data_IF_665267715913
#
_entry.id   IF_665267715913
#
_cell.length_a   1.000
_cell.length_b   1.000
_cell.length_c   1.000
_cell.angle_alpha   90.00
_cell.angle_beta   90.00
_cell.angle_gamma   90.00
#
_symmetry.space_group_name_H-M   'P 1'
#
loop_
_entity.id
_entity.type
_entity.pdbx_description
1 polymer ?
#
# COMPACT_ATOMS: atom_id res chain seq x y z
N UNK A 1 -11.01 13.62 -14.75
CA UNK A 1 -11.02 13.44 -16.27
C UNK A 1 -9.71 14.89 -16.11
N UNK A 2 -9.95 16.38 -16.00
CA UNK A 2 -8.60 17.11 -16.33
C UNK A 2 -7.35 16.72 -16.17
N UNK A 3 -7.05 15.59 -15.63
CA UNK A 3 -5.59 15.29 -14.91
C UNK A 3 -5.15 14.71 -16.03
N UNK A 4 -6.54 13.83 -16.53
CA UNK A 4 -5.95 12.70 -17.52
C UNK A 4 -5.57 13.84 -18.58
N UNK A 5 -6.31 14.12 -19.12
CA UNK A 5 -6.36 15.39 -20.45
C UNK A 5 -4.34 16.08 -20.53
N UNK A 6 -4.07 16.51 -19.16
CA UNK A 6 -3.15 17.53 -19.25
C UNK A 6 -1.94 16.66 -19.00
N UNK A 7 -2.51 15.28 -18.86
CA UNK A 7 -1.06 13.65 -18.76
C UNK A 7 -0.78 13.20 -20.11
N UNK A 8 -2.16 12.87 -20.96
CA UNK A 8 -2.01 11.68 -22.19
C UNK A 8 -0.98 12.38 -22.75
N UNK A 9 0.04 13.19 -23.10
CA UNK A 9 1.39 13.43 -23.72
C UNK A 9 2.48 12.73 -22.86
N UNK A 10 1.50 12.04 -22.20
CA UNK A 10 3.01 10.79 -21.29
C UNK A 10 2.62 9.39 -21.21
N UNK A 11 1.82 9.19 -22.29
CA UNK A 11 0.99 7.86 -22.73
C UNK A 11 1.80 7.49 -23.69
N UNK A 12 2.57 6.27 -23.54
CA UNK A 12 3.54 5.50 -24.47
C UNK A 12 2.94 3.78 -24.89
N UNK A 13 2.33 4.22 -26.31
CA UNK A 13 1.61 3.12 -26.13
C UNK A 13 2.40 1.12 -26.47
N UNK A 14 3.48 2.26 -26.44
CA UNK A 14 4.91 1.04 -25.99
C UNK A 14 5.03 0.53 -25.03
N UNK A 15 4.60 0.85 -23.70
CA UNK A 15 4.56 0.75 -22.14
C UNK A 15 3.04 -0.11 -21.97
N UNK A 16 2.78 -0.34 -22.79
CA UNK A 16 1.26 -1.23 -22.81
C UNK A 16 -0.16 -0.51 -23.16
N UNK A 17 -1.38 -1.22 -23.37
CA UNK A 17 -2.38 -0.44 -23.45
C UNK A 17 -2.97 0.57 -22.53
N UNK A 18 -3.47 1.43 -23.17
CA UNK A 18 -4.30 2.93 -22.38
C UNK A 18 -5.14 2.19 -21.71
N UNK A 19 -5.30 1.43 -21.30
CA UNK A 19 -6.64 1.21 -20.02
C UNK A 19 -5.95 0.62 -19.44
N UNK A 20 -4.28 0.09 -19.17
CA UNK A 20 -3.70 -0.19 -18.26
C UNK A 20 -3.08 1.45 -17.49
N UNK A 21 -2.37 2.71 -18.68
CA UNK A 21 -2.05 3.41 -18.42
C UNK A 21 -2.98 4.29 -17.57
N UNK A 22 -4.17 4.23 -17.90
CA UNK A 22 -5.57 4.75 -17.14
C UNK A 22 -5.73 4.34 -16.01
N UNK A 23 -5.09 3.15 -15.67
CA UNK A 23 -6.04 2.35 -14.41
C UNK A 23 -4.54 2.64 -13.38
N UNK A 24 -3.58 2.47 -14.01
CA UNK A 24 -2.53 3.13 -13.40
C UNK A 24 -1.69 4.81 -12.93
N UNK A 25 -2.61 5.49 -13.78
CA UNK A 25 -2.89 6.69 -13.23
C UNK A 25 -4.07 7.16 -12.23
N UNK A 26 -5.43 6.42 -12.65
CA UNK A 26 -6.68 6.49 -11.57
C UNK A 26 -5.68 5.67 -10.43
N UNK A 27 -5.08 4.98 -10.19
CA UNK A 27 -4.50 4.63 -8.83
C UNK A 27 -3.75 5.17 -8.16
N UNK A 28 -2.95 6.07 -8.88
CA UNK A 28 -1.85 7.40 -8.29
C UNK A 28 -2.60 8.14 -7.71
N UNK A 29 -3.94 8.65 -8.47
CA UNK A 29 -4.82 10.07 -8.00
C UNK A 29 -5.39 9.39 -7.10
N UNK A 30 -5.67 8.28 -6.14
CA UNK A 30 -6.40 7.92 -5.57
C UNK A 30 -5.07 7.59 -4.09
N UNK A 31 -4.04 6.97 -4.51
CA UNK A 31 -2.87 6.97 -3.65
C UNK A 31 -2.61 8.16 -3.12
N UNK A 32 -2.37 9.35 -4.16
CA UNK A 32 -1.95 10.60 -3.97
C UNK A 32 -2.93 11.29 -2.91
N UNK A 33 -4.13 11.63 -3.10
CA UNK A 33 -5.15 12.24 -2.22
C UNK A 33 -5.43 11.41 -1.04
N UNK A 34 -5.22 10.21 -0.68
CA UNK A 34 -5.42 9.02 0.43
C UNK A 34 -4.57 9.92 1.38
N UNK A 35 -3.09 9.78 0.95
CA UNK A 35 -1.39 9.87 1.61
C UNK A 35 -1.96 11.87 1.99
N UNK A 36 -2.52 12.62 1.04
CA UNK A 36 -2.36 13.66 1.30
C UNK A 36 -3.56 13.82 2.63
N UNK A 37 -4.87 13.33 2.62
CA UNK A 37 -5.79 13.54 3.82
C UNK A 37 -4.62 12.93 5.11
N UNK A 38 -3.88 11.60 5.09
CA UNK A 38 -3.41 11.05 6.18
C UNK A 38 -2.57 12.10 6.75
N UNK A 39 -1.91 12.58 5.77
CA UNK A 39 -0.54 13.75 6.42
C UNK A 39 -1.15 15.16 6.93
N UNK A 40 -2.57 16.00 7.03
CA UNK A 40 -2.66 16.75 7.05
C UNK A 40 -4.23 16.76 7.88
N UNK A 41 -4.13 16.24 9.06
CA UNK A 41 -5.33 15.45 10.04
C UNK A 41 -6.48 17.48 10.24
N UNK A 42 -5.61 18.55 10.00
CA UNK A 42 -6.48 19.48 10.47
C UNK A 42 -7.28 20.32 9.77
N UNK A 43 -7.67 19.39 8.44
CA UNK A 43 -8.99 19.23 7.16
C UNK A 43 -9.95 18.32 7.50
N UNK A 44 -9.51 17.58 8.70
CA UNK A 44 -10.89 16.27 8.32
C UNK A 44 -12.33 16.25 9.08
N UNK A 45 -12.32 17.76 9.96
CA UNK A 45 -12.93 17.87 10.59
C UNK A 45 -14.50 18.67 10.05
N UNK A 46 -14.30 18.56 8.89
CA UNK A 46 -15.48 18.74 8.02
C UNK A 46 -15.85 18.05 6.59
N UNK A 47 -16.60 17.67 6.52
CA UNK A 47 -16.81 16.78 5.14
C UNK A 47 -16.19 15.49 4.73
N UNK A 48 -16.83 14.56 5.44
CA UNK A 48 -16.72 12.70 5.13
C UNK A 48 -16.72 11.94 5.81
N UNK A 49 -18.31 12.35 6.76
CA UNK A 49 -18.49 10.95 7.60
C UNK A 49 -19.18 9.81 6.59
N UNK A 50 -19.17 9.69 5.60
CA UNK A 50 -19.83 9.19 4.69
C UNK A 50 -18.93 7.90 3.94
N UNK A 51 -19.18 6.87 4.35
CA UNK A 51 -19.12 5.31 3.58
C UNK A 51 -17.81 4.90 3.08
N UNK A 52 -17.05 4.42 3.76
CA UNK A 52 -15.85 3.30 3.55
C UNK A 52 -15.85 2.76 4.67
N UNK A 53 -17.32 2.10 5.08
CA UNK A 53 -17.99 1.26 5.74
C UNK A 53 -17.87 -0.05 4.75
N UNK A 54 -16.53 -0.92 4.43
CA UNK A 54 -16.44 -2.01 4.16
C UNK A 54 -17.59 -2.85 4.57
N UNK A 55 -18.86 -2.91 4.15
CA UNK A 55 -19.94 -3.59 4.06
C UNK A 55 -19.54 -5.09 3.37
N UNK A 56 -18.70 -5.58 3.92
CA UNK A 56 -18.74 -7.13 3.94
C UNK A 56 -20.57 -7.21 4.76
N UNK A 57 -21.21 -7.70 4.03
CA UNK A 57 -22.57 -7.86 4.44
C UNK A 57 -22.60 -9.22 5.52
N UNK A 58 -23.16 -8.92 6.88
CA UNK A 58 -22.91 -10.07 8.06
C UNK A 58 -23.55 -11.16 7.39
N UNK A 59 -22.76 -12.44 7.13
CA UNK A 59 -22.75 -13.40 7.68
C UNK A 59 -22.07 -13.81 8.35
N UNK A 60 -22.76 -13.82 9.67
CA UNK A 60 -22.51 -14.95 11.31
C UNK A 60 -20.73 -15.14 11.74
N UNK A 61 -20.10 -13.82 11.60
CA UNK A 61 -18.65 -13.75 12.01
C UNK A 61 -18.89 -12.49 13.72
N UNK A 62 -18.77 -12.90 14.75
CA UNK A 62 -18.73 -12.00 16.16
C UNK A 62 -18.22 -10.97 15.99
N UNK A 63 -18.79 -9.73 16.47
CA UNK A 63 -17.34 -8.54 16.82
C UNK A 63 -16.32 -8.72 17.01
N UNK A 64 -16.20 -9.80 17.80
CA UNK A 64 -15.14 -10.30 18.06
C UNK A 64 -13.87 -10.66 17.18
N UNK A 65 -14.15 -11.10 16.62
CA UNK A 65 -13.64 -11.58 15.00
C UNK A 65 -12.68 -10.40 14.09
N UNK A 66 -13.37 -9.17 14.28
CA UNK A 66 -13.38 -8.00 13.45
C UNK A 66 -12.65 -7.58 14.45
N UNK A 67 -12.56 -7.37 15.77
CA UNK A 67 -11.16 -6.66 16.40
C UNK A 67 -10.62 -6.97 16.51
N UNK A 68 -10.26 -8.71 16.70
CA UNK A 68 -9.00 -9.49 16.28
C UNK A 68 -8.29 -9.16 15.12
N UNK A 69 -8.83 -8.95 13.92
CA UNK A 69 -8.85 -8.47 12.69
C UNK A 69 -7.81 -7.27 12.95
N UNK A 70 -8.90 -6.33 13.32
CA UNK A 70 -8.14 -4.81 13.62
C UNK A 70 -6.78 -4.93 13.92
N UNK A 71 -6.70 -5.45 15.52
CA UNK A 71 -5.56 -5.52 16.30
C UNK A 71 -4.96 -6.06 15.60
N UNK A 72 -4.56 -7.25 15.02
CA UNK A 72 -3.71 -8.14 14.13
C UNK A 72 -2.72 -7.04 13.18
N UNK A 73 -3.84 -6.37 12.66
CA UNK A 73 -3.88 -4.87 11.25
C UNK A 73 -2.73 -4.38 11.96
N UNK A 74 -2.97 -3.64 13.10
CA UNK A 74 -2.63 -2.53 13.97
C UNK A 74 -0.99 -3.14 13.82
N UNK A 75 -0.85 -4.36 14.56
CA UNK A 75 0.36 -4.99 14.76
C UNK A 75 1.26 -5.11 13.98
N UNK A 76 0.95 -5.70 12.86
CA UNK A 76 1.16 -5.75 11.46
C UNK A 76 1.59 -4.46 11.33
N UNK A 77 0.90 -3.02 10.78
CA UNK A 77 1.39 -2.20 10.83
C UNK A 77 2.93 -1.59 11.52
N UNK A 78 2.70 -2.07 13.13
CA UNK A 78 3.30 -1.27 13.84
C UNK A 78 5.21 -2.07 13.20
N UNK A 79 4.80 -3.42 12.92
CA UNK A 79 6.04 -4.29 12.74
C UNK A 79 6.72 -3.73 11.46
N UNK A 80 6.33 -3.26 10.31
CA UNK A 80 6.72 -3.09 8.91
C UNK A 80 7.09 -1.16 9.71
N UNK A 81 6.35 -0.90 10.40
CA UNK A 81 6.92 0.83 10.84
C UNK A 81 8.71 0.60 11.50
N UNK A 82 9.14 -0.57 11.92
CA UNK A 82 10.41 -1.01 12.31
C UNK A 82 11.32 -1.35 11.80
N UNK A 83 10.88 -1.51 10.38
CA UNK A 83 11.69 -1.83 9.69
C UNK A 83 12.79 -0.35 8.98
N UNK A 84 13.46 -0.74 8.56
CA UNK A 84 14.90 0.25 7.88
C UNK A 84 14.67 0.92 6.55
N UNK A 85 14.31 2.36 6.67
CA UNK A 85 13.30 2.76 5.04
C UNK A 85 13.42 2.09 3.63
N UNK A 86 14.80 2.00 3.83
CA UNK A 86 14.39 1.13 2.02
C UNK A 86 14.07 -0.22 1.89
N UNK A 87 14.31 -0.98 3.18
CA UNK A 87 13.41 -1.93 3.05
C UNK A 87 11.92 -2.24 3.29
N UNK A 88 11.43 -1.20 3.99
CA UNK A 88 9.87 -0.80 4.06
C UNK A 88 9.59 -0.53 3.09
N UNK A 89 10.28 0.11 2.33
CA UNK A 89 9.39 0.92 1.15
C UNK A 89 9.27 -0.14 -0.16
N UNK A 90 10.29 -1.38 -0.15
CA UNK A 90 10.16 -2.11 -0.77
C UNK A 90 9.25 -3.83 -0.82
N UNK A 91 8.95 -3.54 0.60
CA UNK A 91 8.25 -4.52 1.34
C UNK A 91 6.36 -3.82 1.03
N UNK A 92 6.22 -2.47 1.49
CA UNK A 92 5.11 -2.30 1.38
C UNK A 92 4.66 -1.93 0.04
N UNK A 93 5.70 -1.33 -0.92
CA UNK A 93 4.95 -1.43 -2.77
C UNK A 93 5.13 -3.31 -3.09
N UNK A 94 5.36 -3.98 -2.94
CA UNK A 94 5.40 -5.17 -2.83
C UNK A 94 4.11 -6.13 -2.30
N UNK A 95 4.01 -6.41 -1.06
CA UNK A 95 3.29 -7.05 -0.96
C UNK A 95 2.05 -6.24 -0.25
N UNK A 96 1.77 -5.07 0.32
CA UNK A 96 0.44 -3.84 0.11
C UNK A 96 0.03 -3.46 -0.85
N UNK A 97 0.89 -2.82 -1.66
CA UNK A 97 0.10 -2.04 -2.89
C UNK A 97 0.44 -3.19 -4.17
N UNK A 98 0.74 -4.07 -4.54
CA UNK A 98 0.64 -5.64 -4.96
C UNK A 98 1.99 -5.30 -6.79
N UNK A 99 2.50 -4.55 -6.21
CA UNK A 99 3.43 -4.10 -7.81
C UNK A 99 4.45 -5.22 -8.10
N UNK A 100 4.57 -5.25 -9.36
CA UNK A 100 5.54 -5.86 -9.88
C UNK A 100 6.77 -5.61 -9.37
N UNK A 101 7.91 -6.41 -9.71
CA UNK A 101 9.28 -5.74 -9.33
C UNK A 101 9.48 -4.97 -10.24
N UNK A 102 9.17 -4.84 -11.88
CA UNK A 102 9.27 -4.54 -13.12
C UNK A 102 8.89 -3.11 -12.74
N UNK A 103 7.63 -2.44 -12.02
CA UNK A 103 6.93 -1.29 -11.57
C UNK A 103 7.96 -0.70 -10.37
N UNK A 104 8.18 -1.56 -9.66
CA UNK A 104 9.21 -1.04 -8.34
C UNK A 104 10.30 -0.53 -8.84
N UNK A 105 11.02 -1.16 -9.90
CA UNK A 105 12.39 -0.80 -10.40
C UNK A 105 12.04 0.84 -11.14
N UNK A 106 11.07 0.66 -11.99
CA UNK A 106 10.75 1.83 -12.83
C UNK A 106 10.45 3.11 -11.25
N UNK A 107 9.74 2.77 -10.86
CA UNK A 107 9.16 3.62 -9.74
C UNK A 107 10.67 4.69 -8.79
N UNK A 108 11.34 3.19 -8.27
CA UNK A 108 12.50 3.82 -7.41
C UNK A 108 13.72 3.94 -8.11
N UNK A 109 13.71 3.45 -9.65
CA UNK A 109 15.06 4.06 -10.03
C UNK A 109 16.35 3.61 -9.49
N UNK A 110 16.17 2.11 -9.52
CA UNK A 110 17.63 1.13 -8.55
C UNK A 110 17.49 -0.45 -9.44
N UNK A 111 18.15 -0.68 -9.50
CA UNK A 111 18.63 -1.82 -10.13
C UNK A 111 17.80 -2.98 -9.48
N UNK A 112 16.98 -4.01 -10.36
CA UNK A 112 16.24 -5.38 -10.37
C UNK A 112 16.73 -5.94 -9.14
N UNK A 113 18.08 -6.37 -8.85
CA UNK A 113 18.75 -7.39 -8.00
C UNK A 113 18.64 -6.34 -6.79
N UNK A 114 18.81 -5.19 -6.42
CA UNK A 114 18.46 -4.23 -5.40
C UNK A 114 17.08 -4.50 -4.75
N UNK A 115 16.08 -4.43 -5.83
CA UNK A 115 14.65 -4.34 -5.24
C UNK A 115 14.31 -5.93 -5.05
N UNK A 116 15.01 -6.77 -5.26
CA UNK A 116 14.48 -8.40 -5.18
C UNK A 116 15.56 -8.83 -3.78
N UNK A 117 16.78 -7.91 -3.43
CA UNK A 117 17.12 -8.16 -2.83
C UNK A 117 16.66 -7.65 -1.46
N UNK A 118 16.03 -6.12 -1.52
CA UNK A 118 15.41 -5.41 -0.45
C UNK A 118 14.35 -5.99 0.31
N UNK A 119 13.35 -6.57 -0.88
CA UNK A 119 12.10 -7.41 -0.42
C UNK A 119 11.99 -8.75 0.34
N UNK A 120 13.41 -9.51 -0.05
CA UNK A 120 13.46 -10.14 0.52
C UNK A 120 14.33 -10.43 1.99
N UNK A 121 15.34 -9.43 2.23
CA UNK A 121 15.81 -8.95 3.12
C UNK A 121 14.60 -8.66 4.15
N UNK A 122 13.72 -7.60 4.02
CA UNK A 122 12.57 -6.64 4.42
C UNK A 122 11.39 -7.68 5.09
N UNK A 123 11.25 -9.04 3.76
CA UNK A 123 10.44 -9.73 5.09
C UNK A 123 11.08 -10.71 6.04
N UNK A 124 12.33 -11.04 5.82
CA UNK A 124 12.65 -11.95 7.16
C UNK A 124 13.52 -11.05 8.12
N UNK A 125 13.25 -9.29 8.06
CA UNK A 125 13.88 -8.46 9.03
C UNK A 125 12.03 -8.58 10.01
N UNK A 126 10.91 -8.39 9.15
CA UNK A 126 9.36 -8.41 9.24
C UNK A 126 9.08 -9.27 10.18
N UNK A 127 9.57 -10.42 9.84
CA UNK A 127 9.54 -12.12 10.22
C UNK A 127 10.01 -11.49 12.12
N UNK A 128 11.09 -11.36 11.98
CA UNK A 128 12.12 -11.14 13.18
C UNK A 128 11.03 -10.08 14.35
N UNK A 129 10.85 -9.05 13.46
CA UNK A 129 9.99 -8.11 14.47
C UNK A 129 8.72 -8.45 15.18
N UNK A 130 8.08 -9.37 13.94
CA UNK A 130 6.67 -9.77 14.23
C UNK A 130 6.77 -11.18 15.71
N UNK A 131 7.85 -11.79 15.15
CA UNK A 131 8.00 -12.79 16.20
C UNK A 131 8.29 -11.99 17.32
N UNK A 132 9.23 -11.05 17.83
CA UNK A 132 9.57 -10.06 18.63
C UNK A 132 8.18 -9.65 19.56
N UNK A 133 7.47 -9.29 18.52
CA UNK A 133 6.18 -9.00 19.20
C UNK A 133 5.14 -9.72 19.61
N UNK A 134 5.34 -10.98 19.45
CA UNK A 134 4.48 -12.30 19.35
C UNK A 134 3.03 -11.79 19.04
N UNK A 135 3.57 -11.11 17.45
CA UNK A 135 1.84 -11.04 16.59
C UNK A 135 1.71 -12.53 16.15
N UNK A 136 2.60 -13.26 16.29
CA UNK A 136 2.53 -14.46 15.53
C UNK A 136 3.00 -15.42 16.03
N UNK A 137 2.21 -16.68 16.94
CA UNK A 137 2.65 -17.62 17.54
C UNK A 137 3.00 -18.55 16.71
N UNK A 138 4.04 -19.16 16.67
CA UNK A 138 5.08 -20.24 16.22
C UNK A 138 5.40 -20.92 17.38
#
# INVERSE_FOLDING_TARGET
FIRIYKTLDQYDAKQGDLSNWLMRLARNLIIDDYRHRQRNPQNTYAEDVEDHSFHLKAVGGSMQKEMERRELARQVQEGIDKLPSDLRTCVILRDIEELSYQEIVELLQIPEGTVKSRINRGRIELAKILRRMRVVNM
#
